data_IF_646192784424
#
_entry.id   IF_646192784424
#
_cell.length_a   1.000
_cell.length_b   1.000
_cell.length_c   1.000
_cell.angle_alpha   90.00
_cell.angle_beta   90.00
_cell.angle_gamma   90.00
#
_symmetry.space_group_name_H-M   'P 1'
#
loop_
_entity.id
_entity.type
_entity.pdbx_description
1 polymer ?
#
# COMPACT_ATOMS: atom_id res chain seq x y z
N UNK A 1 -6.98 3.61 3.97
CA UNK A 1 -8.00 2.78 4.89
C UNK A 1 -9.39 3.45 4.78
N UNK A 2 -9.86 4.31 4.60
CA UNK A 2 -11.56 4.72 4.99
C UNK A 2 -12.07 4.08 3.45
N UNK A 3 -11.64 3.99 2.18
CA UNK A 3 -11.91 3.22 1.07
C UNK A 3 -11.82 1.62 1.04
N UNK A 4 -10.57 1.08 2.09
CA UNK A 4 -10.80 -0.25 2.16
C UNK A 4 -12.20 -0.72 2.82
N UNK A 5 -12.19 0.03 3.94
CA UNK A 5 -13.68 -0.28 4.46
C UNK A 5 -14.98 -0.33 3.93
N UNK A 6 -15.28 0.53 3.24
CA UNK A 6 -15.86 0.76 2.47
C UNK A 6 -16.34 -0.34 1.16
N UNK A 7 -14.66 -0.96 0.50
CA UNK A 7 -14.71 -1.75 -0.29
C UNK A 7 -15.16 -3.09 -0.10
N UNK A 8 -14.75 -3.34 1.27
CA UNK A 8 -15.02 -4.73 1.72
C UNK A 8 -16.18 -5.25 2.31
N UNK A 9 -17.17 -4.26 2.44
CA UNK A 9 -18.35 -4.21 2.50
C UNK A 9 -19.42 -4.77 1.19
N UNK A 10 -18.07 -4.33 -0.10
CA UNK A 10 -18.99 -4.43 -0.96
C UNK A 10 -18.60 -5.26 -1.96
N UNK A 11 -17.44 -6.41 -2.00
CA UNK A 11 -16.74 -7.01 -2.45
C UNK A 11 -16.97 -8.60 -2.05
N UNK A 12 -17.95 -9.19 -2.50
CA UNK A 12 -17.66 -10.52 -2.16
C UNK A 12 -16.95 -11.44 -1.63
N UNK A 13 -17.18 -12.16 -0.50
CA UNK A 13 -16.12 -13.50 -0.04
C UNK A 13 -15.62 -13.92 -1.05
N UNK A 14 -14.08 -14.05 -0.89
CA UNK A 14 -13.38 -14.57 -1.76
C UNK A 14 -12.78 -13.64 -3.09
N UNK A 15 -13.65 -12.52 -2.94
CA UNK A 15 -13.37 -11.38 -4.43
C UNK A 15 -11.70 -11.06 -3.72
N UNK A 16 -11.50 -10.26 -5.00
CA UNK A 16 -10.34 -9.23 -4.94
C UNK A 16 -10.36 -8.46 -4.93
N UNK A 17 -9.22 -7.38 -4.19
CA UNK A 17 -9.27 -6.16 -4.41
C UNK A 17 -7.74 -5.85 -4.47
N UNK A 18 -7.47 -4.61 -5.30
CA UNK A 18 -6.22 -4.56 -6.11
C UNK A 18 -5.61 -3.24 -5.74
N UNK A 19 -4.67 -2.45 -5.17
CA UNK A 19 -4.11 -1.10 -4.75
C UNK A 19 -2.75 -0.88 -4.94
N UNK A 20 -2.85 0.09 -6.10
CA UNK A 20 -2.13 0.48 -6.89
C UNK A 20 -0.62 1.47 -5.84
N UNK A 21 0.11 1.54 -6.64
CA UNK A 21 1.71 2.50 -6.04
C UNK A 21 2.00 1.80 -4.76
N UNK A 22 1.86 0.59 -4.40
CA UNK A 22 2.09 0.38 -2.64
C UNK A 22 4.05 0.53 -2.73
N UNK A 23 4.60 0.42 -3.45
CA UNK A 23 6.07 0.59 -3.63
C UNK A 23 6.23 2.12 -3.24
N UNK A 24 5.30 2.71 -3.74
CA UNK A 24 5.31 4.40 -4.11
C UNK A 24 6.69 5.03 -4.36
N UNK A 25 7.00 4.57 -5.58
CA UNK A 25 8.36 4.69 -6.46
C UNK A 25 9.50 3.83 -5.24
N UNK A 26 9.38 3.26 -4.73
CA UNK A 26 10.68 2.60 -3.81
C UNK A 26 11.00 3.63 -2.37
N UNK A 27 10.18 4.73 -2.37
CA UNK A 27 10.37 5.45 -1.70
C UNK A 27 10.33 4.66 0.06
N UNK A 28 9.22 4.29 -0.01
CA UNK A 28 8.95 3.31 1.63
C UNK A 28 10.35 2.55 2.37
N UNK A 29 10.77 1.98 1.33
CA UNK A 29 12.06 1.53 1.69
C UNK A 29 12.89 2.12 2.46
N UNK A 30 13.63 2.87 2.12
CA UNK A 30 14.46 4.54 2.91
C UNK A 30 14.33 4.48 3.78
N UNK A 31 15.50 4.68 4.95
CA UNK A 31 14.91 5.42 5.58
C UNK A 31 14.66 6.39 6.13
N UNK A 32 14.41 7.01 6.94
CA UNK A 32 13.68 8.48 7.15
C UNK A 32 14.86 9.79 6.87
N UNK A 33 15.92 9.62 7.33
CA UNK A 33 16.80 10.30 7.40
C UNK A 33 17.81 10.33 6.15
N UNK A 34 17.07 9.65 5.34
CA UNK A 34 17.60 9.56 4.06
C UNK A 34 17.11 10.42 2.91
N UNK A 35 16.05 11.04 3.30
CA UNK A 35 15.42 12.09 2.83
C UNK A 35 16.24 13.20 1.77
N UNK A 36 17.25 13.51 2.60
CA UNK A 36 18.29 14.44 1.37
C UNK A 36 19.28 14.07 0.61
N UNK A 37 19.29 12.89 0.66
CA UNK A 37 20.29 11.75 -0.07
C UNK A 37 19.41 11.38 -1.28
N UNK A 38 18.15 11.06 -1.23
CA UNK A 38 17.29 10.50 -2.40
C UNK A 38 16.50 11.76 -2.95
N UNK A 39 17.00 13.08 -2.69
CA UNK A 39 16.11 14.17 -3.34
C UNK A 39 16.22 14.58 -4.99
N UNK A 40 16.17 13.00 -5.47
CA UNK A 40 15.78 13.41 -6.97
C UNK A 40 14.42 12.93 -7.10
N UNK A 41 13.69 12.18 -5.94
CA UNK A 41 12.05 12.07 -6.11
C UNK A 41 11.37 13.28 -6.05
N UNK A 42 10.43 13.63 -6.58
CA UNK A 42 9.49 14.70 -6.03
C UNK A 42 9.15 14.56 -4.78
N UNK A 43 8.91 16.01 -4.17
CA UNK A 43 8.77 16.08 -2.92
C UNK A 43 7.15 15.45 -2.65
N UNK A 44 6.24 15.61 -3.60
CA UNK A 44 4.85 14.43 -3.58
C UNK A 44 5.34 13.40 -3.28
N UNK A 45 6.35 12.62 -3.63
CA UNK A 45 6.42 11.33 -3.14
C UNK A 45 6.68 11.31 -1.44
N UNK A 46 7.86 11.83 -1.39
CA UNK A 46 8.01 11.85 0.52
C UNK A 46 7.39 12.13 1.29
N UNK A 47 6.17 13.52 0.75
CA UNK A 47 4.76 13.81 1.83
C UNK A 47 3.86 12.79 2.05
N UNK A 48 3.84 12.10 0.94
CA UNK A 48 2.98 11.01 1.19
C UNK A 48 3.34 9.48 1.86
N UNK A 49 4.49 9.36 1.33
CA UNK A 49 5.56 8.32 1.52
C UNK A 49 4.66 7.84 2.61
N UNK A 50 4.95 8.38 4.01
CA UNK A 50 4.32 8.02 5.45
C UNK A 50 2.83 7.62 5.19
N UNK A 51 1.77 7.67 4.51
CA UNK A 51 0.79 7.33 4.40
C UNK A 51 0.97 6.12 3.83
N UNK A 52 1.53 5.78 2.66
CA UNK A 52 1.59 4.24 2.20
C UNK A 52 2.33 3.31 2.80
N UNK A 53 3.13 3.49 3.77
CA UNK A 53 3.78 2.66 4.76
C UNK A 53 2.70 2.19 5.92
N UNK A 54 2.33 3.34 6.49
CA UNK A 54 0.94 2.85 6.92
C UNK A 54 -0.14 2.27 6.61
N UNK A 55 -0.46 2.43 5.17
CA UNK A 55 -1.82 1.44 4.50
C UNK A 55 -1.04 0.39 4.19
N UNK A 56 -0.04 0.20 4.00
CA UNK A 56 0.77 -1.41 3.90
C UNK A 56 0.75 -2.27 4.96
N UNK A 57 1.02 -2.13 6.34
CA UNK A 57 0.75 -2.24 7.76
C UNK A 57 -0.39 -2.39 7.92
N UNK A 58 -1.17 -1.60 7.69
CA UNK A 58 -2.88 -1.45 7.81
C UNK A 58 -3.26 -3.25 6.78
N UNK A 59 -3.18 -3.18 5.85
CA UNK A 59 -3.01 -4.27 5.19
C UNK A 59 -2.50 -5.80 5.52
N UNK A 60 -1.50 -5.51 5.72
CA UNK A 60 -0.40 -6.52 6.09
C UNK A 60 -1.09 -7.57 7.57
N UNK A 61 -1.30 -6.62 8.14
CA UNK A 61 -2.24 -7.01 9.72
C UNK A 61 -3.47 -6.89 9.17
N UNK A 62 -4.51 -6.85 8.70
CA UNK A 62 -5.53 -6.92 8.53
C UNK A 62 -5.99 -8.65 8.11
N UNK A 63 -6.58 -9.30 9.52
CA UNK A 63 -7.40 -10.66 9.36
C UNK A 63 -8.48 -11.09 8.18
N UNK A 64 -9.05 -10.14 7.66
CA UNK A 64 -10.27 -10.09 6.94
C UNK A 64 -9.97 -10.49 5.51
N UNK A 65 -8.10 -10.34 5.50
CA UNK A 65 -8.12 -10.51 4.17
C UNK A 65 -6.89 -11.43 4.01
N UNK A 66 -6.54 -11.99 3.17
CA UNK A 66 -4.68 -12.53 2.67
C UNK A 66 -4.50 -11.59 1.51
N UNK A 67 -2.91 -10.85 2.00
CA UNK A 67 -2.73 -10.05 1.04
C UNK A 67 -1.39 -10.44 0.35
N UNK A 68 -0.74 -10.10 -0.76
CA UNK A 68 0.12 -10.50 -1.78
C UNK A 68 1.07 -8.94 -2.32
N UNK A 69 1.75 -8.51 -2.09
CA UNK A 69 2.42 -7.65 -2.09
C UNK A 69 3.31 -7.99 -3.58
N UNK A 70 2.59 -7.51 -4.79
CA UNK A 70 3.74 -7.70 -6.03
C UNK A 70 4.22 -6.85 -6.34
N UNK A 71 6.01 -6.97 -7.20
CA UNK A 71 6.83 -5.89 -7.38
C UNK A 71 6.38 -5.43 -9.13
N UNK A 72 5.30 -5.34 -9.24
CA UNK A 72 4.67 -4.83 -10.83
C UNK A 72 4.31 -3.77 -10.50
N UNK A 73 5.15 -2.95 -11.66
CA UNK A 73 4.83 -1.15 -11.90
C UNK A 73 5.43 -0.61 -10.69
N UNK A 74 4.68 0.31 -10.31
CA UNK A 74 4.93 1.10 -8.80
C UNK A 74 4.54 0.35 -7.77
N UNK A 75 4.65 -1.13 -7.65
CA UNK A 75 3.71 -2.02 -6.29
C UNK A 75 2.51 -2.19 -6.61
N UNK A 76 1.74 -3.41 -6.82
CA UNK A 76 0.29 -3.40 -6.46
C UNK A 76 0.12 -4.62 -5.09
N UNK A 77 -0.51 -4.39 -4.51
CA UNK A 77 -0.81 -5.08 -3.29
C UNK A 77 -2.29 -5.58 -3.57
N UNK A 78 -2.40 -6.94 -4.07
CA UNK A 78 -3.74 -7.70 -4.40
C UNK A 78 -4.18 -8.15 -3.08
N UNK A 79 -5.49 -8.16 -2.76
CA UNK A 79 -6.09 -9.02 -1.16
C UNK A 79 -7.15 -9.60 -1.76
N UNK A 80 -7.47 -10.63 -1.45
CA UNK A 80 -8.52 -11.39 -1.48
C UNK A 80 -9.31 -11.53 0.68
N UNK A 81 -10.39 -11.07 0.17
CA UNK A 81 -11.57 -11.11 1.04
C UNK A 81 -11.85 -12.22 1.62
N UNK A 82 -11.52 -12.62 2.83
CA UNK A 82 -12.04 -14.03 3.61
C UNK A 82 -13.00 -13.87 4.25
N UNK A 83 -13.78 -12.91 4.94
CA UNK A 83 -14.83 -13.10 5.48
C UNK A 83 -15.34 -11.94 5.59
#
# INVERSE_FOLDING_TARGET
MKYHEKVMELVKIGGIIAYDNTLWLGSIAYKQDEYEKHSEMPESVWRNRDYVIQFNSFLASNPQIESSLLSIGDGLTLCRRLY
#
